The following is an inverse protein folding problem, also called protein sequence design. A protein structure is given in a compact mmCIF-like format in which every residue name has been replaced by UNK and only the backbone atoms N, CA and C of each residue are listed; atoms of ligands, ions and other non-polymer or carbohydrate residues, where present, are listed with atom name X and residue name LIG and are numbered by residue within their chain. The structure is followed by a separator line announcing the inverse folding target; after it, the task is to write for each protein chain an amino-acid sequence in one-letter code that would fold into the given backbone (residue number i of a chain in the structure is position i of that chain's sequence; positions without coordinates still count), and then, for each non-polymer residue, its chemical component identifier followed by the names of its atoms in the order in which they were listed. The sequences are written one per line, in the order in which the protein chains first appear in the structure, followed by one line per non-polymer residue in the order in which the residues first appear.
data_IF_451095732974
#
_entry.id   IF_451095732974
#
_cell.length_a   1.000
_cell.length_b   1.000
_cell.length_c   1.000
_cell.angle_alpha   90.00
_cell.angle_beta   90.00
_cell.angle_gamma   90.00
#
_symmetry.space_group_name_H-M   'P 1'
#
loop_
_entity.id
_entity.type
_entity.pdbx_description
1 polymer ?
#
# COMPACT_ATOMS: atom_id res chain seq x y z
N UNK A 1 -17.54 -55.89 -11.31
CA UNK A 1 -18.41 -55.44 -10.72
C UNK A 1 -18.10 -54.38 -9.22
N UNK A 2 -18.53 -53.09 -9.65
CA UNK A 2 -18.44 -52.37 -8.12
C UNK A 2 -17.05 -51.93 -7.78
N UNK A 3 -16.34 -50.57 -8.33
CA UNK A 3 -15.46 -50.18 -7.49
C UNK A 3 -16.39 -48.59 -6.70
N UNK A 4 -16.01 -49.28 -5.36
CA UNK A 4 -16.56 -48.21 -4.39
C UNK A 4 -15.79 -46.82 -4.69
N UNK A 5 -15.89 -45.82 -5.41
CA UNK A 5 -15.28 -44.54 -4.86
C UNK A 5 -15.66 -44.03 -3.63
N UNK A 6 -15.04 -44.02 -2.66
CA UNK A 6 -14.98 -43.74 -1.59
C UNK A 6 -14.84 -41.54 -1.36
N UNK A 7 -16.07 -41.15 -1.04
CA UNK A 7 -15.72 -39.81 -1.44
C UNK A 7 -14.92 -39.25 0.11
N UNK A 8 -13.87 -38.53 -0.25
CA UNK A 8 -12.96 -37.78 0.42
C UNK A 8 -13.81 -36.60 1.09
N UNK A 9 -14.34 -36.46 2.28
CA UNK A 9 -14.99 -35.49 2.91
C UNK A 9 -14.13 -34.52 3.58
N UNK A 10 -14.06 -33.31 2.37
CA UNK A 10 -13.62 -32.19 3.62
C UNK A 10 -14.37 -31.44 4.09
N UNK A 11 -14.46 -31.32 5.10
CA UNK A 11 -15.14 -30.26 6.25
C UNK A 11 -14.52 -28.85 5.94
N UNK A 12 -14.89 -28.07 5.06
CA UNK A 12 -14.28 -26.35 5.17
C UNK A 12 -15.68 -26.06 5.98
N UNK A 13 -15.47 -25.77 7.46
CA UNK A 13 -16.37 -24.76 8.27
C UNK A 13 -15.98 -23.33 7.84
N UNK A 14 -16.74 -22.48 6.82
CA UNK A 14 -16.42 -21.33 6.64
C UNK A 14 -17.30 -20.61 7.78
N UNK A 15 -16.66 -19.99 9.13
CA UNK A 15 -17.12 -18.96 9.91
C UNK A 15 -17.19 -17.50 9.16
N UNK A 16 -18.60 -16.87 8.78
CA UNK A 16 -19.25 -16.20 8.00
C UNK A 16 -19.19 -15.03 9.97
N UNK A 17 -17.56 -14.37 9.51
CA UNK A 17 -17.51 -13.72 10.60
C UNK A 17 -17.03 -11.77 10.05
N UNK A 18 -18.11 -11.46 10.45
CA UNK A 18 -17.98 -9.47 9.92
C UNK A 18 -16.73 -9.28 10.25
N UNK A 19 -16.40 -8.59 9.27
CA UNK A 19 -14.93 -7.31 9.63
C UNK A 19 -14.02 -7.43 10.63
N UNK A 20 -13.14 -8.99 11.06
CA UNK A 20 -12.45 -8.49 11.78
C UNK A 20 -11.18 -9.47 10.96
N UNK A 21 -10.03 -9.01 11.00
CA UNK A 21 -8.80 -9.46 10.05
C UNK A 21 -9.10 -11.34 9.81
N UNK A 22 -9.36 -11.35 8.69
CA UNK A 22 -9.16 -13.05 7.73
C UNK A 22 -7.81 -13.83 8.39
N UNK A 23 -7.88 -14.24 10.12
CA UNK A 23 -6.94 -15.47 10.07
C UNK A 23 -7.47 -16.92 9.41
N UNK A 24 -7.04 -17.10 8.32
CA UNK A 24 -7.31 -18.68 7.77
C UNK A 24 -6.27 -19.45 8.36
N UNK A 25 -6.80 -20.03 9.00
CA UNK A 25 -5.62 -21.51 9.61
C UNK A 25 -6.19 -22.42 8.69
N UNK A 26 -5.51 -23.49 8.13
CA UNK A 26 -6.13 -24.47 7.60
C UNK A 26 -5.12 -25.80 8.04
N UNK A 27 -6.44 -26.65 9.05
CA UNK A 27 -5.63 -28.09 9.30
C UNK A 27 -5.67 -28.85 8.43
N UNK A 28 -4.69 -29.85 7.43
CA UNK A 28 -4.54 -30.80 6.93
C UNK A 28 -4.37 -31.94 7.82
N UNK A 29 -5.52 -32.61 7.83
CA UNK A 29 -5.61 -34.36 8.66
C UNK A 29 -4.87 -35.22 7.91
N UNK A 30 -3.97 -35.62 7.35
CA UNK A 30 -3.57 -36.47 6.50
C UNK A 30 -3.79 -38.02 7.60
N UNK A 31 -4.95 -39.00 6.99
CA UNK A 31 -4.89 -40.32 8.06
C UNK A 31 -4.80 -41.15 7.48
N UNK A 32 -3.52 -40.89 6.84
CA UNK A 32 -3.11 -42.69 6.33
C UNK A 32 -1.72 -42.74 6.82
N UNK A 33 -1.12 -42.04 7.48
CA UNK A 33 0.05 -42.16 8.89
C UNK A 33 -0.40 -41.19 9.79
N UNK A 34 -0.09 -41.90 10.89
CA UNK A 34 -0.69 -40.77 12.27
C UNK A 34 0.04 -39.57 12.86
N UNK A 35 0.95 -38.98 11.71
CA UNK A 35 1.17 -37.78 12.52
C UNK A 35 -0.08 -36.53 11.60
N UNK A 36 -0.01 -35.96 12.88
CA UNK A 36 -0.54 -34.73 12.86
C UNK A 36 0.81 -34.07 12.22
N UNK A 37 0.82 -33.53 11.46
CA UNK A 37 1.47 -32.33 10.69
C UNK A 37 1.06 -30.75 10.81
N UNK A 38 1.50 -29.87 11.52
CA UNK A 38 1.36 -28.64 11.60
C UNK A 38 2.56 -27.68 10.84
N UNK A 39 1.63 -27.46 9.37
CA UNK A 39 2.20 -26.58 8.56
C UNK A 39 1.78 -25.00 9.14
N UNK A 40 2.82 -24.60 9.72
CA UNK A 40 3.03 -23.17 10.28
C UNK A 40 2.79 -22.25 8.93
N UNK A 41 1.24 -22.34 8.45
CA UNK A 41 1.20 -21.44 7.12
C UNK A 41 1.53 -19.87 7.99
N UNK A 42 2.91 -19.20 7.56
CA UNK A 42 3.30 -18.03 7.93
C UNK A 42 1.52 -17.00 8.13
N UNK A 43 1.51 -16.73 8.88
CA UNK A 43 0.01 -15.91 8.91
C UNK A 43 -0.02 -14.82 8.40
N UNK A 44 -0.35 -14.45 7.23
CA UNK A 44 -0.72 -12.72 6.57
C UNK A 44 -1.52 -12.41 7.10
N UNK A 45 -1.26 -11.30 7.99
CA UNK A 45 -2.46 -10.64 8.13
C UNK A 45 -2.54 -9.58 7.66
N UNK A 46 -3.64 -8.92 7.15
CA UNK A 46 -4.42 -8.10 6.34
C UNK A 46 -5.05 -7.18 6.72
N UNK A 47 -4.66 -6.00 7.16
CA UNK A 47 -5.06 -4.96 7.62
C UNK A 47 -6.26 -3.75 6.45
N UNK A 48 -7.07 -3.60 6.38
CA UNK A 48 -7.79 -2.78 5.53
C UNK A 48 -8.25 -1.29 5.97
N UNK A 49 -8.11 -0.09 4.98
CA UNK A 49 -8.22 1.06 5.75
C UNK A 49 -9.74 1.83 5.13
N UNK A 50 -10.57 2.45 5.74
CA UNK A 50 -12.05 3.28 5.47
C UNK A 50 -11.91 3.42 3.90
N UNK A 51 -12.61 3.08 2.89
CA UNK A 51 -12.90 3.10 1.19
C UNK A 51 -12.88 4.85 1.86
N UNK A 52 -12.42 5.22 0.36
CA UNK A 52 -12.72 6.75 -0.02
C UNK A 52 -13.33 6.85 -1.72
N UNK A 53 -14.03 7.83 -1.30
CA UNK A 53 -15.12 7.87 -2.88
C UNK A 53 -14.57 8.87 -3.54
N UNK A 54 -14.23 9.00 -4.88
CA UNK A 54 -13.77 10.16 -5.67
C UNK A 54 -14.09 9.72 -7.27
N UNK A 55 -14.64 11.25 -8.03
CA UNK A 55 -14.97 10.74 -8.99
C UNK A 55 -14.07 11.74 -9.98
N UNK A 56 -13.74 10.88 -11.02
CA UNK A 56 -13.65 11.70 -12.25
C UNK A 56 -13.92 11.34 -13.64
N UNK A 57 -14.18 12.44 -14.74
CA UNK A 57 -14.67 12.49 -16.10
C UNK A 57 -16.07 11.36 -15.67
N UNK A 58 -17.24 11.93 -14.86
CA UNK A 58 -18.35 11.39 -14.83
C UNK A 58 -18.27 9.89 -14.28
N UNK A 59 -16.95 9.44 -13.83
CA UNK A 59 -16.88 8.01 -13.42
C UNK A 59 -16.70 8.14 -11.87
N UNK A 60 -17.38 7.07 -11.22
CA UNK A 60 -16.64 7.06 -9.43
C UNK A 60 -15.98 6.14 -9.70
N UNK A 61 -15.49 6.21 -8.61
CA UNK A 61 -14.13 5.67 -8.21
C UNK A 61 -13.94 5.38 -6.66
N UNK A 62 -13.29 4.46 -6.42
CA UNK A 62 -13.15 4.11 -4.78
C UNK A 62 -11.66 3.63 -4.75
N UNK A 63 -10.91 4.54 -3.96
CA UNK A 63 -9.61 3.96 -3.07
C UNK A 63 -9.72 3.23 -1.53
N UNK A 64 -8.49 2.20 -1.53
CA UNK A 64 -8.71 1.73 -0.39
C UNK A 64 -7.11 1.00 0.08
N UNK A 65 -6.69 1.33 1.01
CA UNK A 65 -5.13 1.24 1.58
C UNK A 65 -4.74 -0.41 2.13
N UNK A 66 -4.01 -1.41 2.63
CA UNK A 66 -4.26 -2.55 3.12
C UNK A 66 -2.36 -2.26 3.63
N UNK A 67 -2.74 -3.09 4.68
CA UNK A 67 -1.25 -3.37 5.46
C UNK A 67 -1.34 -4.85 5.71
N UNK A 68 -0.49 -4.96 4.89
CA UNK A 68 -0.27 -6.73 5.00
C UNK A 68 0.92 -7.24 5.63
N UNK A 69 1.00 -7.71 6.42
CA UNK A 69 2.27 -8.17 7.73
C UNK A 69 2.07 -9.60 7.91
N UNK A 70 3.41 -10.19 7.23
CA UNK A 70 3.82 -11.59 7.90
C UNK A 70 3.82 -11.34 9.26
N UNK A 71 3.37 -12.76 10.24
CA UNK A 71 3.24 -12.51 11.43
C UNK A 71 5.44 -13.07 12.24
N UNK A 72 6.43 -12.44 11.47
CA UNK A 72 7.95 -12.18 11.42
C UNK A 72 8.17 -10.95 11.13
N UNK A 73 7.44 -9.79 11.34
CA UNK A 73 7.94 -8.61 11.35
C UNK A 73 8.61 -7.95 9.92
N UNK A 74 7.52 -8.67 8.76
CA UNK A 74 7.84 -7.85 7.43
C UNK A 74 6.44 -6.98 7.53
N UNK A 75 6.61 -6.20 7.00
CA UNK A 75 5.55 -5.34 6.46
C UNK A 75 5.42 -4.55 4.71
N UNK A 76 3.89 -4.97 4.45
CA UNK A 76 3.73 -4.09 3.04
C UNK A 76 2.78 -3.15 3.20
N UNK A 77 2.82 -1.96 2.32
CA UNK A 77 1.69 -1.51 1.98
C UNK A 77 1.49 -1.91 0.91
N UNK A 78 -0.31 -1.99 0.49
CA UNK A 78 -0.36 -1.98 -0.78
C UNK A 78 -1.79 -0.74 -0.96
N UNK A 79 -1.82 -0.61 -2.14
CA UNK A 79 -3.42 0.63 -2.26
C UNK A 79 -4.08 0.23 -3.72
N UNK A 80 -4.74 0.44 -3.65
CA UNK A 80 -5.96 -0.34 -4.59
C UNK A 80 -6.85 0.92 -4.82
N UNK A 81 -7.09 1.03 -6.17
CA UNK A 81 -8.18 2.16 -6.86
C UNK A 81 -9.34 1.12 -7.55
N UNK A 82 -10.38 0.88 -7.67
CA UNK A 82 -11.22 0.73 -8.15
C UNK A 82 -12.21 1.25 -8.79
N UNK A 83 -12.72 1.72 -10.19
CA UNK A 83 -13.34 2.34 -10.81
C UNK A 83 -15.10 1.68 -10.87
N UNK A 84 -16.06 2.44 -11.02
CA UNK A 84 -17.80 1.63 -11.75
C UNK A 84 -17.82 0.90 -12.42
N UNK A 85 -17.00 1.22 -13.50
CA UNK A 85 -16.79 0.27 -14.82
C UNK A 85 -15.16 -0.05 -14.90
N UNK A 86 -15.11 -1.35 -15.64
CA UNK A 86 -13.97 -1.11 -16.27
C UNK A 86 -13.49 -0.17 -17.19
N UNK A 87 -11.96 0.23 -16.56
CA UNK A 87 -11.52 1.90 -17.19
C UNK A 87 -9.83 1.29 -17.42
N UNK A 88 -10.22 1.81 -19.03
CA UNK A 88 -9.19 1.66 -19.99
C UNK A 88 -7.63 2.03 -19.45
N UNK A 89 -6.40 1.08 -20.41
CA UNK A 89 -5.05 1.36 -19.76
C UNK A 89 -4.45 2.94 -20.03
N UNK A 90 -3.90 2.99 -18.70
CA UNK A 90 -3.47 4.21 -17.96
C UNK A 90 -4.15 4.87 -16.98
N UNK A 91 -5.28 4.77 -17.54
CA UNK A 91 -6.52 6.18 -16.99
C UNK A 91 -6.52 5.89 -15.47
N UNK A 92 -6.08 4.99 -15.05
CA UNK A 92 -5.66 4.85 -13.53
C UNK A 92 -4.58 4.29 -13.15
N UNK A 93 -4.50 4.78 -11.62
CA UNK A 93 -2.66 4.39 -11.08
C UNK A 93 -2.96 4.76 -9.28
N UNK A 94 -2.15 3.83 -8.52
CA UNK A 94 -1.90 3.75 -7.49
C UNK A 94 -0.70 4.23 -6.77
N UNK A 95 -0.27 4.32 -6.34
CA UNK A 95 0.98 4.60 -5.07
C UNK A 95 0.77 4.53 -4.23
N UNK A 96 1.97 3.76 -3.19
CA UNK A 96 1.85 3.06 -2.00
C UNK A 96 2.77 3.47 -0.90
N UNK A 97 2.70 2.93 -0.08
CA UNK A 97 4.14 3.64 1.31
C UNK A 97 3.23 3.00 2.62
N UNK A 98 4.88 2.64 3.13
CA UNK A 98 4.94 2.03 4.59
C UNK A 98 5.13 3.28 5.56
N UNK A 99 4.39 3.47 6.84
CA UNK A 99 4.95 4.20 7.56
C UNK A 99 5.31 3.88 9.08
N UNK A 100 5.85 3.83 10.24
CA UNK A 100 6.09 3.82 11.28
C UNK A 100 5.31 4.18 12.09
N UNK A 101 5.15 3.65 13.34
CA UNK A 101 4.38 3.98 14.56
C UNK A 101 4.01 5.17 15.34
N UNK A 102 5.40 6.41 14.60
CA UNK A 102 5.05 7.93 14.37
C UNK A 102 4.36 8.70 13.12
N UNK A 103 4.27 7.53 12.24
CA UNK A 103 3.67 8.27 10.78
C UNK A 103 5.00 8.75 9.99
N UNK A 104 6.21 8.14 9.98
CA UNK A 104 7.39 8.71 9.12
C UNK A 104 7.45 7.98 8.34
N UNK A 105 7.45 8.34 7.05
CA UNK A 105 7.34 7.23 5.56
C UNK A 105 9.12 6.70 5.64
N UNK A 106 8.51 5.39 5.69
CA UNK A 106 9.81 3.72 5.53
C UNK A 106 9.69 3.97 4.36
N UNK A 107 9.11 3.18 3.54
CA UNK A 107 9.20 2.82 1.91
C UNK A 107 8.01 3.57 1.28
N UNK A 108 8.27 3.60 -0.21
CA UNK A 108 7.25 4.17 -1.05
C UNK A 108 7.42 3.99 -2.09
N UNK A 109 6.56 3.83 -3.06
CA UNK A 109 6.87 3.52 -4.30
C UNK A 109 6.38 4.73 -5.20
N UNK A 110 6.57 5.08 -6.14
CA UNK A 110 6.22 6.16 -7.61
C UNK A 110 4.61 5.28 -8.01
N UNK A 111 4.26 6.29 -8.94
CA UNK A 111 2.71 6.14 -9.21
C UNK A 111 2.90 5.08 -10.61
N UNK A 112 2.24 3.84 -9.86
CA UNK A 112 1.71 2.68 -11.29
C UNK A 112 0.26 3.03 -11.65
N UNK A 113 0.44 2.44 -13.08
CA UNK A 113 -0.96 2.69 -14.20
C UNK A 113 -1.58 1.42 -14.18
N UNK A 114 -2.84 1.38 -14.45
CA UNK A 114 -3.09 -0.41 -15.10
C UNK A 114 -2.86 -0.45 -16.36
N UNK A 115 -1.75 -1.34 -17.05
CA UNK A 115 -1.50 -1.48 -18.15
C UNK A 115 -2.59 -2.68 -19.36
N UNK A 116 -4.01 -2.49 -18.60
CA UNK A 116 -4.95 -3.63 -19.37
C UNK A 116 -6.61 -2.50 -18.83
N UNK A 117 -7.12 -3.04 -20.03
CA UNK A 117 -8.73 -2.37 -19.04
C UNK A 117 -9.28 -3.57 -18.51
N UNK A 118 -9.37 -2.75 -17.16
CA UNK A 118 -9.44 -3.75 -15.60
C UNK A 118 -10.83 -2.67 -14.73
N UNK A 119 -11.42 -3.07 -13.82
CA UNK A 119 -12.15 -2.50 -13.24
C UNK A 119 -11.30 -2.14 -11.84
N UNK A 120 -10.60 -3.28 -11.62
CA UNK A 120 -9.73 -2.71 -10.30
C UNK A 120 -8.22 -2.95 -10.75
N UNK A 121 -7.34 -1.98 -10.03
CA UNK A 121 -5.79 -1.93 -10.09
C UNK A 121 -5.11 -1.91 -8.70
N UNK A 122 -3.91 -2.08 -8.52
CA UNK A 122 -3.37 -2.60 -7.40
C UNK A 122 -1.76 -2.85 -7.26
N UNK A 123 -1.61 -1.85 -6.46
CA UNK A 123 0.18 -2.23 -6.44
C UNK A 123 0.67 -2.16 -4.78
N UNK A 124 1.80 -2.60 -4.71
CA UNK A 124 2.37 -2.90 -3.22
C UNK A 124 3.96 -2.31 -3.04
N UNK A 125 4.03 -2.10 -1.99
CA UNK A 125 5.42 -2.00 -1.93
C UNK A 125 6.49 -3.16 -1.81
N UNK A 126 7.47 -2.72 -2.08
CA UNK A 126 8.50 -4.25 -1.48
C UNK A 126 8.32 -4.04 0.08
N UNK A 127 8.80 -5.36 0.48
CA UNK A 127 9.04 -5.75 2.35
C UNK A 127 9.42 -4.86 2.97
N UNK A 128 9.13 -4.41 4.13
CA UNK A 128 10.05 -3.43 4.88
C UNK A 128 10.26 -4.76 6.40
N UNK A 129 11.47 -4.58 7.32
CA UNK A 129 11.52 -5.11 8.18
C UNK A 129 12.11 -4.35 8.83
N UNK A 130 11.50 -3.99 10.16
CA UNK A 130 12.61 -2.67 11.15
C UNK A 130 11.76 -2.41 12.47
N UNK A 131 10.68 -3.15 12.22
CA UNK A 131 9.50 -2.56 13.33
C UNK A 131 8.39 -3.11 13.96
N UNK A 132 7.95 -3.07 15.47
CA UNK A 132 6.78 -3.68 15.84
C UNK A 132 5.18 -3.75 15.12
N UNK A 133 5.26 -2.38 14.87
CA UNK A 133 4.22 -1.67 14.44
C UNK A 133 4.44 -0.65 13.26
N UNK A 134 3.61 -0.73 11.75
CA UNK A 134 3.46 0.15 10.76
C UNK A 134 1.59 0.32 10.43
N UNK A 135 2.03 1.32 9.41
CA UNK A 135 0.69 1.45 8.98
C UNK A 135 1.18 1.35 7.37
N UNK A 136 0.05 1.41 6.73
CA UNK A 136 0.05 1.21 4.96
C UNK A 136 -0.85 2.27 4.80
N UNK A 137 -0.52 3.53 3.56
CA UNK A 137 -1.47 4.48 2.54
C UNK A 137 -1.01 4.70 1.41
N UNK A 138 -1.20 5.52 0.90
CA UNK A 138 -1.21 6.01 -0.75
C UNK A 138 -1.40 6.84 -1.43
N UNK A 139 -1.81 7.03 -2.69
CA UNK A 139 -2.94 7.73 -3.36
C UNK A 139 -3.19 7.00 -4.40
N UNK A 140 -4.59 7.42 -4.95
CA UNK A 140 -5.27 6.66 -6.19
C UNK A 140 -5.32 7.89 -7.26
N UNK A 141 -5.19 7.94 -8.59
CA UNK A 141 -4.92 8.48 -9.72
C UNK A 141 -5.89 8.02 -10.49
N UNK A 142 -6.90 9.23 -11.44
CA UNK A 142 -7.94 8.97 -12.16
C UNK A 142 -7.61 9.73 -13.35
N UNK A 143 -7.89 9.24 -14.84
CA UNK A 143 -7.78 10.74 -15.62
C UNK A 143 -9.25 11.35 -15.85
N UNK A 144 -9.22 12.69 -15.78
CA UNK A 144 -10.45 13.32 -16.26
C UNK A 144 -10.55 13.92 -17.82
N UNK A 145 -11.56 13.89 -17.92
CA UNK A 145 -12.14 14.47 -19.89
C UNK A 145 -10.78 15.30 -20.31
N UNK A 146 -10.18 15.71 -19.84
CA UNK A 146 -8.75 16.99 -20.52
C UNK A 146 -7.48 16.30 -20.05
N UNK A 147 -7.87 14.63 -20.32
CA UNK A 147 -6.54 13.88 -19.69
C UNK A 147 -5.62 14.25 -18.89
N UNK A 148 -6.27 14.91 -17.72
CA UNK A 148 -5.26 15.44 -16.56
C UNK A 148 -5.59 14.44 -15.27
N UNK A 149 -4.95 13.83 -14.86
CA UNK A 149 -5.15 13.13 -13.31
C UNK A 149 -5.44 13.75 -12.24
N UNK A 150 -6.55 13.38 -11.56
CA UNK A 150 -6.83 13.74 -10.47
C UNK A 150 -6.27 13.21 -9.70
N UNK A 151 -5.83 13.27 -7.82
CA UNK A 151 -5.21 12.52 -7.11
C UNK A 151 -5.97 12.52 -6.03
N UNK A 152 -6.25 11.60 -5.35
CA UNK A 152 -7.27 11.16 -4.28
C UNK A 152 -6.07 10.42 -3.34
N UNK A 153 -5.68 11.32 -2.10
CA UNK A 153 -5.29 10.28 -0.94
C UNK A 153 -5.69 9.68 -0.14
N UNK A 154 -5.67 8.37 -0.17
CA UNK A 154 -6.56 7.27 0.49
C UNK A 154 -5.97 7.22 1.59
N UNK A 155 -7.31 6.77 2.78
CA UNK A 155 -7.04 6.60 4.21
C UNK A 155 -5.63 5.53 4.67
N UNK A 156 -4.90 6.32 5.40
CA UNK A 156 -4.01 5.11 6.42
C UNK A 156 -5.10 3.72 6.99
N UNK A 157 -4.13 2.75 7.31
CA UNK A 157 -4.22 1.90 8.24
C UNK A 157 -3.54 1.00 8.98
N UNK A 158 -3.37 0.68 9.94
CA UNK A 158 -2.28 -0.07 10.84
C UNK A 158 -3.01 -1.16 11.73
N UNK A 159 -1.94 -1.99 12.13
CA UNK A 159 -2.17 -3.37 13.30
C UNK A 159 -3.16 -2.66 14.26
N UNK A 160 -3.28 -1.59 14.52
CA UNK A 160 -4.60 -0.90 15.61
C UNK A 160 -5.05 -0.31 14.42
N UNK A 161 -7.18 -1.04 15.00
CA UNK A 161 -7.87 -0.85 14.76
C UNK A 161 -8.92 -0.07 16.18
N UNK A 162 -9.23 1.17 15.32
CA UNK A 162 -9.39 2.02 14.27
C UNK A 162 -7.88 2.70 14.15
N UNK A 163 -7.41 2.92 13.15
CA UNK A 163 -6.07 4.27 13.21
C UNK A 163 -6.45 5.17 13.41
N UNK A 164 -6.40 5.70 14.08
CA UNK A 164 -5.97 6.96 14.67
C UNK A 164 -4.65 8.22 14.41
N UNK A 165 -4.83 8.82 13.77
CA UNK A 165 -3.81 10.13 13.69
C UNK A 165 -3.68 10.81 14.93
N UNK A 166 -4.32 10.68 15.62
CA UNK A 166 -3.53 10.95 17.24
C UNK A 166 -3.24 9.94 17.97
N UNK A 167 -3.39 8.82 17.60
CA UNK A 167 -2.33 7.40 18.26
C UNK A 167 -1.00 7.60 17.87
N UNK A 168 -0.55 8.33 17.06
CA UNK A 168 0.89 8.09 16.91
C UNK A 168 1.44 8.77 18.33
N UNK A 169 2.47 8.03 18.57
CA UNK A 169 3.43 8.30 19.80
C UNK A 169 4.41 9.09 19.85
N UNK A 170 4.05 10.37 19.40
CA UNK A 170 4.97 11.76 19.65
C UNK A 170 4.18 12.77 20.02
N UNK A 171 5.37 13.52 20.64
CA UNK A 171 5.23 14.92 21.65
C UNK A 171 4.11 15.67 20.66
N UNK A 172 3.51 16.65 21.66
CA UNK A 172 3.06 17.59 21.27
C UNK A 172 3.99 18.21 20.27
N UNK A 173 5.43 19.11 20.51
CA UNK A 173 6.44 19.77 19.74
C UNK A 173 6.37 18.99 18.60
N UNK A 174 7.01 17.59 18.53
CA UNK A 174 7.12 16.98 17.26
C UNK A 174 5.93 17.06 16.03
N UNK A 175 4.62 17.10 16.78
CA UNK A 175 3.04 17.34 15.76
C UNK A 175 3.03 18.22 15.31
N UNK A 176 3.21 19.34 16.46
CA UNK A 176 3.33 20.94 16.15
C UNK A 176 4.50 21.22 14.78
N UNK A 177 5.69 20.61 14.74
CA UNK A 177 6.41 21.01 13.83
C UNK A 177 6.19 20.03 12.43
N UNK A 178 5.47 19.16 12.59
CA UNK A 178 5.26 18.30 11.26
C UNK A 178 3.81 19.09 10.72
N UNK A 179 3.22 19.42 11.81
CA UNK A 179 2.18 20.39 10.67
C UNK A 179 2.73 21.27 10.27
N UNK A 180 3.37 22.60 10.97
CA UNK A 180 4.10 22.93 10.69
C UNK A 180 4.72 22.97 8.87
N UNK A 181 5.52 21.76 9.12
CA UNK A 181 6.91 21.63 7.69
C UNK A 181 5.48 21.27 6.28
N UNK A 182 4.33 20.30 6.63
CA UNK A 182 3.08 20.14 6.02
C UNK A 182 2.70 21.57 5.21
N UNK A 183 2.01 22.20 6.72
CA UNK A 183 1.16 23.28 5.95
C UNK A 183 2.11 24.30 5.02
N UNK A 184 3.23 24.79 5.59
CA UNK A 184 3.94 25.69 5.26
C UNK A 184 5.25 25.33 4.07
N UNK A 185 5.75 24.00 4.11
CA UNK A 185 6.60 23.57 3.39
C UNK A 185 6.46 22.50 2.35
N UNK A 186 5.00 21.69 2.30
CA UNK A 186 4.80 20.78 1.67
C UNK A 186 5.47 19.79 1.99
N UNK A 187 5.95 19.13 3.01
CA UNK A 187 6.77 18.31 2.96
C UNK A 187 6.50 17.39 4.16
N UNK A 188 6.82 15.92 4.28
CA UNK A 188 6.20 15.17 5.28
C UNK A 188 7.25 14.21 5.53
N UNK A 189 7.17 13.75 7.42
CA UNK A 189 8.50 12.87 7.69
C UNK A 189 8.94 11.18 7.11
N UNK A 190 10.38 11.43 6.55
CA UNK A 190 10.74 10.31 6.47
C UNK A 190 11.99 9.42 6.99
N UNK A 191 12.23 8.58 6.84
CA UNK A 191 13.69 7.82 7.21
C UNK A 191 14.77 7.94 5.96
N UNK A 192 15.72 8.18 5.92
CA UNK A 192 16.77 8.56 4.91
C UNK A 192 17.37 7.06 5.02
N UNK A 193 17.95 6.76 4.34
CA UNK A 193 18.80 5.42 4.03
C UNK A 193 19.90 5.34 4.87
N UNK A 194 20.33 6.45 5.46
CA UNK A 194 21.53 6.29 6.95
C UNK A 194 20.59 6.08 8.00
N UNK A 195 19.31 5.82 8.01
CA UNK A 195 18.91 6.39 9.30
C UNK A 195 18.14 7.28 9.85
N UNK A 196 18.48 8.12 9.63
CA UNK A 196 18.10 9.49 10.02
C UNK A 196 16.83 9.69 9.39
N UNK A 197 16.07 10.57 10.80
CA UNK A 197 14.46 10.93 9.96
C UNK A 197 14.72 12.06 10.10
N UNK A 198 13.96 12.71 8.76
CA UNK A 198 13.95 14.10 8.93
C UNK A 198 12.49 14.27 7.85
N UNK A 199 12.39 14.95 6.84
CA UNK A 199 11.42 15.32 5.80
C UNK A 199 12.13 15.38 4.47
N UNK A 200 11.02 15.20 3.35
CA UNK A 200 11.07 14.70 2.08
C UNK A 200 9.73 15.71 1.59
N UNK A 201 10.56 16.57 0.64
CA UNK A 201 9.49 17.50 -0.05
C UNK A 201 8.45 16.10 -1.13
N UNK A 202 7.19 16.69 -0.57
CA UNK A 202 5.82 16.12 -1.63
C UNK A 202 6.10 16.31 -2.90
N UNK A 203 6.83 17.68 -3.63
CA UNK A 203 6.65 17.30 -4.89
C UNK A 203 8.08 16.85 -5.44
N UNK A 204 9.06 16.49 -4.77
CA UNK A 204 10.00 15.49 -5.35
C UNK A 204 9.59 13.91 -5.16
N UNK A 205 8.67 13.63 -4.15
CA UNK A 205 7.93 12.74 -4.02
C UNK A 205 6.98 11.93 -4.64
N UNK A 206 5.39 13.50 -4.98
CA UNK A 206 4.85 12.97 -6.23
C UNK A 206 5.65 13.24 -7.56
N UNK A 207 6.13 11.60 -7.78
CA UNK A 207 6.53 11.42 -9.40
C UNK A 207 5.84 12.46 -10.47
N UNK A 208 6.88 12.24 -11.43
CA UNK A 208 6.37 12.83 -12.48
C UNK A 208 5.01 12.49 -13.08
N UNK A 209 4.39 14.04 -13.25
CA UNK A 209 2.89 13.69 -13.77
C UNK A 209 2.46 13.89 -15.11
N UNK A 210 2.18 12.73 -15.25
CA UNK A 210 1.88 12.67 -16.72
C UNK A 210 0.86 13.16 -17.26
N UNK A 211 1.56 13.72 -18.79
CA UNK A 211 0.05 14.68 -19.03
C UNK A 211 -0.74 13.75 -20.09
N UNK A 212 -0.49 12.61 -20.14
CA UNK A 212 -1.79 11.71 -20.54
C UNK A 212 -1.61 10.38 -20.42
N UNK A 213 -2.44 9.41 -20.68
CA UNK A 213 -2.28 7.75 -20.91
C UNK A 213 -1.49 6.52 -20.71
N UNK A 214 -0.91 7.41 -22.19
CA UNK A 214 0.02 6.82 -22.93
C UNK A 214 1.61 7.39 -22.45
N UNK A 215 1.35 8.42 -22.01
CA UNK A 215 2.94 8.91 -20.86
C UNK A 215 3.11 8.34 -19.73
N UNK A 216 1.99 8.31 -19.38
CA UNK A 216 2.02 7.30 -17.89
C UNK A 216 2.45 5.44 -18.23
N UNK A 217 2.15 5.20 -18.97
CA UNK A 217 2.55 3.86 -19.18
C UNK A 217 3.96 4.14 -20.28
N UNK A 218 4.44 4.79 -21.15
CA UNK A 218 5.84 4.70 -21.28
C UNK A 218 6.43 4.81 -19.81
N UNK A 219 6.43 6.37 -19.23
CA UNK A 219 7.32 6.38 -17.74
C UNK A 219 7.43 4.93 -17.03
N UNK A 220 6.05 4.23 -16.73
CA UNK A 220 6.43 2.87 -16.24
C UNK A 220 7.15 2.40 -16.81
N UNK A 221 7.21 2.12 -18.23
CA UNK A 221 7.69 0.73 -18.89
C UNK A 221 9.12 0.73 -19.00
N UNK A 222 9.54 2.51 -18.64
CA UNK A 222 11.15 2.83 -18.55
C UNK A 222 11.88 2.09 -16.93
N UNK A 223 10.70 2.29 -16.03
CA UNK A 223 11.07 1.70 -14.75
C UNK A 223 10.82 0.14 -14.67
N UNK A 224 12.00 -0.42 -14.93
CA UNK A 224 12.20 -1.86 -14.78
C UNK A 224 11.93 -2.57 -13.51
N UNK A 225 12.18 -3.96 -13.20
CA UNK A 225 11.92 -4.37 -12.24
C UNK A 225 13.60 -3.79 -11.47
N UNK A 226 13.58 -3.30 -10.01
CA UNK A 226 14.25 -2.83 -9.20
C UNK A 226 15.20 -1.06 -9.95
N UNK A 227 14.05 -0.34 -10.26
CA UNK A 227 14.31 1.05 -11.11
C UNK A 227 14.06 1.92 -9.19
N UNK A 228 14.67 2.53 -9.34
CA UNK A 228 14.80 3.09 -8.23
C UNK A 228 14.99 5.21 -8.54
N UNK A 229 14.88 6.08 -7.46
CA UNK A 229 15.22 7.46 -7.47
C UNK A 229 15.56 7.66 -6.01
N UNK A 230 16.34 8.63 -5.84
CA UNK A 230 16.91 9.19 -4.38
C UNK A 230 16.73 10.39 -4.21
N UNK A 231 15.63 10.61 -3.59
CA UNK A 231 15.41 11.90 -3.32
C UNK A 231 15.71 12.98 -2.01
N UNK A 232 16.14 13.61 -1.98
CA UNK A 232 16.57 14.36 -0.48
C UNK A 232 16.09 14.49 0.69
N UNK A 233 16.27 14.07 1.71
CA UNK A 233 15.93 14.36 2.96
C UNK A 233 16.67 15.45 3.92
N UNK A 234 15.56 16.46 4.18
CA UNK A 234 15.75 17.91 4.71
C UNK A 234 15.73 17.61 6.40
N UNK A 235 16.65 18.13 7.02
CA UNK A 235 16.10 19.11 8.80
C UNK A 235 14.90 19.94 8.67
N UNK A 236 14.58 20.25 10.07
CA UNK A 236 13.41 20.79 10.01
C UNK A 236 13.88 22.95 9.71
N UNK A 237 15.54 22.75 9.17
CA UNK A 237 15.78 24.41 8.72
C UNK A 237 16.26 24.16 7.45
N UNK A 238 16.13 23.09 6.19
CA UNK A 238 16.01 22.65 4.66
C UNK A 238 17.10 22.63 4.73
N UNK A 239 18.23 21.65 5.71
CA UNK A 239 19.53 21.78 5.44
C UNK A 239 19.23 19.79 4.89
N UNK A 240 20.22 19.52 3.58
CA UNK A 240 20.26 17.84 3.50
C UNK A 240 21.01 17.23 4.11
N UNK A 241 19.75 16.35 4.91
CA UNK A 241 20.81 15.65 5.90
C UNK A 241 20.67 14.00 5.42
N UNK A 242 20.21 13.36 4.64
CA UNK A 242 20.31 12.14 3.42
C UNK A 242 19.66 12.11 2.93
N UNK A 243 19.25 10.94 2.01
CA UNK A 243 18.57 10.41 0.90
C UNK A 243 17.44 9.13 1.20
N UNK A 244 16.27 9.42 0.46
CA UNK A 244 15.13 8.69 0.47
C UNK A 244 14.92 7.74 -0.36
N UNK A 245 14.93 6.72 -0.50
CA UNK A 245 14.40 5.91 -2.03
C UNK A 245 13.08 5.63 -2.04
N UNK A 246 12.85 6.05 -3.59
CA UNK A 246 11.25 5.43 -4.01
C UNK A 246 11.66 4.81 -4.90
N UNK A 247 10.97 3.49 -4.70
CA UNK A 247 11.47 2.15 -5.42
C UNK A 247 9.93 1.82 -6.64
N UNK A 248 10.05 1.03 -7.10
CA UNK A 248 9.51 0.44 -7.49
C UNK A 248 8.72 -1.04 -6.85
N UNK A 249 7.67 -1.33 -6.69
CA UNK A 249 6.72 -2.31 -5.87
C UNK A 249 6.27 -3.64 -7.10
N UNK A 250 5.14 -4.09 -6.44
CA UNK A 250 4.74 -5.38 -7.46
C UNK A 250 3.40 -4.81 -7.72
N UNK A 251 3.17 -5.28 -9.02
CA UNK A 251 1.41 -5.01 -9.60
C UNK A 251 0.59 -6.09 -8.82
N UNK A 252 -0.05 -6.31 -8.42
CA UNK A 252 -1.43 -6.94 -8.05
C UNK A 252 -2.58 -7.12 -9.40
N UNK A 253 -2.66 -8.49 -10.05
CA UNK A 253 -4.10 -8.09 -10.80
C UNK A 253 -5.13 -9.29 -10.37
N UNK A 254 -6.04 -9.13 -9.65
CA UNK A 254 -6.86 -9.73 -9.30
C UNK A 254 -8.35 -10.01 -10.13
#
# INVERSE_FOLDING_TARGET
MALKKRLKSIIAIALIASSIGLMTTSIQVNAESGGISFQNNKLKATYPSNIVGFEANGMKFTGQSFLITDGVGNARGKATVTGSVPVEAGKMGVSASIFDSKGVILHGTFYYYNEYKTQSFSYQTKSYYGGPTYAAGGAARAVTGAQQYITQTIPRTSQKTPFNYDEFDISDEIRKEREFMFETKNMIPALATNGKEGYISIDEYIDVNPSTPEEALAIQKIRSDDYFELINVYDAENNIIGKFKIETGQAIYE
#
